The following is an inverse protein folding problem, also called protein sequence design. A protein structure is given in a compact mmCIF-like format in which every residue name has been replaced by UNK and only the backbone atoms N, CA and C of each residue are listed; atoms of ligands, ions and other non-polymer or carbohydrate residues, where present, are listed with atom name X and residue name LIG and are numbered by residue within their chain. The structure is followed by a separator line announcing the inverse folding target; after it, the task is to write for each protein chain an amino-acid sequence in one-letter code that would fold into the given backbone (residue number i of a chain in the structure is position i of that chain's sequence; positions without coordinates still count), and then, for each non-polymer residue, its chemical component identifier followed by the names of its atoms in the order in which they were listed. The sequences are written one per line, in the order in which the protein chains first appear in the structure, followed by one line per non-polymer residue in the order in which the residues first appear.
data_IF_341874320599
#
_entry.id   IF_341874320599
#
_cell.length_a   1.000
_cell.length_b   1.000
_cell.length_c   1.000
_cell.angle_alpha   90.00
_cell.angle_beta   90.00
_cell.angle_gamma   90.00
#
_symmetry.space_group_name_H-M   'P 1'
#
loop_
_entity.id
_entity.type
_entity.pdbx_description
1 polymer ?
#
# COMPACT_ATOMS: atom_id res chain seq x y z
N UNK A 1 -11.46 2.27 -17.40
CA UNK A 1 -10.81 3.04 -16.67
C UNK A 1 -11.47 2.05 -15.55
N UNK A 2 -10.27 1.22 -14.89
CA UNK A 2 -11.11 0.62 -13.48
C UNK A 2 -10.04 1.58 -12.50
N UNK A 3 -10.61 2.34 -12.01
CA UNK A 3 -10.15 3.07 -10.47
C UNK A 3 -10.77 2.21 -9.70
N UNK A 4 -8.90 1.41 -8.92
CA UNK A 4 -9.03 0.75 -7.56
C UNK A 4 -9.67 1.81 -6.44
N UNK A 5 -11.01 0.99 -6.14
CA UNK A 5 -11.15 2.49 -4.81
C UNK A 5 -10.17 1.89 -3.61
N UNK A 6 -9.25 2.90 -2.89
CA UNK A 6 -8.72 2.79 -1.71
C UNK A 6 -9.48 2.83 -0.16
N UNK A 7 -9.30 2.17 0.71
CA UNK A 7 -10.14 2.59 1.81
C UNK A 7 -11.03 4.12 1.95
N UNK A 8 -9.58 4.67 1.55
CA UNK A 8 -9.85 6.55 1.73
C UNK A 8 -11.12 6.80 0.96
N UNK A 9 -11.13 6.45 -0.15
CA UNK A 9 -12.17 6.57 -1.09
C UNK A 9 -13.60 5.86 -0.77
N UNK A 10 -13.29 4.92 -0.14
CA UNK A 10 -14.85 4.37 0.35
C UNK A 10 -15.53 4.82 1.54
N UNK A 11 -14.37 5.39 2.47
CA UNK A 11 -15.39 6.12 3.69
C UNK A 11 -15.56 7.34 3.68
N UNK A 12 -14.62 7.90 2.63
CA UNK A 12 -15.33 9.31 1.52
C UNK A 12 -16.75 9.37 0.99
N UNK A 13 -16.80 8.18 0.55
CA UNK A 13 -18.28 7.76 -0.39
C UNK A 13 -19.01 7.14 0.82
N UNK A 14 -19.06 6.95 1.83
CA UNK A 14 -20.06 5.89 2.41
C UNK A 14 -19.90 6.08 3.93
N UNK A 15 -18.53 6.74 4.36
CA UNK A 15 -18.26 7.10 6.25
C UNK A 15 -19.58 7.67 6.68
N UNK A 16 -20.54 8.23 6.39
CA UNK A 16 -21.66 8.74 7.04
C UNK A 16 -22.70 7.90 7.29
N UNK A 17 -22.76 6.79 6.59
CA UNK A 17 -23.64 5.64 6.88
C UNK A 17 -22.79 4.43 7.14
N UNK A 18 -22.01 4.50 7.18
CA UNK A 18 -21.03 3.00 7.21
C UNK A 18 -20.05 3.47 8.06
N UNK A 19 -19.11 2.29 9.05
CA UNK A 19 -17.62 2.54 9.66
C UNK A 19 -17.33 1.21 9.21
N UNK A 20 -16.22 0.88 8.98
CA UNK A 20 -14.92 0.03 8.96
C UNK A 20 -14.42 -1.07 10.11
N UNK A 21 -15.51 -1.71 9.30
CA UNK A 21 -15.40 -3.32 10.42
C UNK A 21 -14.35 -4.56 10.27
N UNK A 22 -14.05 -4.39 9.50
CA UNK A 22 -12.79 -5.26 9.46
C UNK A 22 -11.99 -5.18 7.56
N UNK A 23 -11.18 -5.93 7.41
CA UNK A 23 -10.11 -5.99 6.62
C UNK A 23 -9.50 -7.59 6.18
N UNK A 24 -8.97 -7.67 5.10
CA UNK A 24 -8.03 -8.61 4.35
C UNK A 24 -7.48 -8.10 3.52
N UNK A 25 -6.26 -7.87 3.33
CA UNK A 25 -5.49 -8.14 4.84
C UNK A 25 -5.85 -7.25 5.92
N UNK A 26 -5.49 -8.23 7.06
CA UNK A 26 -6.44 -7.31 8.45
C UNK A 26 -5.11 -6.08 9.25
N UNK A 27 -5.79 -5.24 8.83
CA UNK A 27 -4.97 -4.08 9.25
C UNK A 27 -5.93 -2.80 10.63
N UNK A 28 -6.86 -3.43 10.96
CA UNK A 28 -7.22 -3.11 12.03
C UNK A 28 -6.63 -4.05 13.12
N UNK A 29 -6.29 -3.34 14.16
CA UNK A 29 -6.02 -4.08 15.31
C UNK A 29 -6.96 -3.76 16.81
N UNK A 30 -8.12 -3.46 16.51
CA UNK A 30 -9.36 -3.15 17.35
C UNK A 30 -9.67 -4.25 18.47
N UNK A 31 -10.48 -4.11 19.08
CA UNK A 31 -10.95 -5.40 19.95
C UNK A 31 -12.44 -4.51 20.48
N UNK A 32 -12.83 -4.28 19.11
CA UNK A 32 -14.80 -3.79 19.48
C UNK A 32 -15.61 -4.64 19.99
N UNK A 33 -15.30 -5.86 19.27
CA UNK A 33 -16.34 -6.86 20.22
C UNK A 33 -16.10 -7.41 21.78
N UNK A 34 -15.13 -6.18 22.37
CA UNK A 34 -15.13 -6.64 24.18
C UNK A 34 -14.74 -5.25 24.44
N UNK A 35 -14.36 -4.34 23.55
CA UNK A 35 -14.22 -3.22 24.61
C UNK A 35 -14.99 -1.60 22.97
N UNK A 36 -15.42 -0.95 24.13
CA UNK A 36 -15.32 0.28 23.80
C UNK A 36 -14.44 1.23 23.21
N UNK A 37 -14.81 2.06 22.05
CA UNK A 37 -13.67 3.31 22.81
C UNK A 37 -14.00 4.15 23.48
N UNK A 38 -13.88 4.76 24.24
CA UNK A 38 -14.21 5.99 24.82
C UNK A 38 -13.02 6.68 24.60
N UNK A 39 -13.55 8.39 24.50
CA UNK A 39 -12.56 9.48 23.99
C UNK A 39 -12.81 9.99 22.70
N UNK A 40 -11.89 10.66 21.84
CA UNK A 40 -11.74 11.38 21.13
C UNK A 40 -11.59 10.23 19.58
N UNK A 41 -11.29 9.48 20.22
CA UNK A 41 -11.18 8.13 18.99
C UNK A 41 -11.99 6.92 18.76
N UNK A 42 -13.64 7.85 19.39
CA UNK A 42 -14.85 6.53 18.91
C UNK A 42 -15.20 6.75 17.75
N UNK A 43 -14.35 7.32 16.77
CA UNK A 43 -14.86 7.03 15.84
C UNK A 43 -13.72 5.90 14.55
N UNK A 44 -14.46 4.85 14.10
CA UNK A 44 -14.12 3.98 13.97
C UNK A 44 -13.39 4.10 12.66
N UNK A 45 -13.96 4.89 11.64
CA UNK A 45 -13.57 5.24 10.29
C UNK A 45 -12.48 5.83 10.28
N UNK A 46 -11.73 7.04 11.40
CA UNK A 46 -11.20 7.73 11.69
C UNK A 46 -9.71 6.66 11.91
N UNK A 47 -10.37 5.92 13.10
CA UNK A 47 -9.10 5.13 13.27
C UNK A 47 -8.38 3.84 12.37
N UNK A 48 -9.23 3.28 11.40
CA UNK A 48 -9.29 2.71 10.18
C UNK A 48 -8.31 3.15 9.36
N UNK A 49 -8.48 4.66 8.97
CA UNK A 49 -7.99 5.54 8.25
C UNK A 49 -6.19 5.41 8.93
N UNK A 50 -6.59 5.85 10.08
CA UNK A 50 -5.05 5.68 10.94
C UNK A 50 -4.26 4.53 10.99
N UNK A 51 -4.62 3.73 11.22
CA UNK A 51 -4.28 2.14 10.74
C UNK A 51 -3.74 2.02 9.69
N UNK A 52 -4.52 1.97 8.49
CA UNK A 52 -4.64 1.95 6.93
C UNK A 52 -3.27 2.80 6.28
N UNK A 53 -3.24 3.87 6.59
CA UNK A 53 -2.28 4.99 6.32
C UNK A 53 -0.99 4.50 6.48
N UNK A 54 -0.95 4.14 7.95
CA UNK A 54 0.17 3.06 9.48
C UNK A 54 1.02 2.15 8.14
N UNK A 55 0.49 1.67 7.38
CA UNK A 55 0.48 0.37 7.25
C UNK A 55 0.62 -0.19 5.62
N UNK A 56 0.56 0.77 4.84
CA UNK A 56 0.61 0.93 3.29
C UNK A 56 1.94 0.47 3.16
N UNK A 57 2.64 1.03 3.93
CA UNK A 57 4.36 0.66 3.57
C UNK A 57 4.85 -0.71 3.55
N UNK A 58 4.01 -1.30 4.19
CA UNK A 58 4.22 -3.06 4.91
C UNK A 58 3.16 -3.81 3.70
N UNK A 59 2.58 -3.08 2.74
CA UNK A 59 1.34 -3.80 2.65
C UNK A 59 0.24 -4.51 2.74
N UNK A 60 -0.50 -3.98 3.92
CA UNK A 60 -1.09 -3.81 4.67
C UNK A 60 -0.51 -4.89 5.74
N UNK A 61 0.47 -5.42 5.41
CA UNK A 61 0.77 -6.62 6.44
C UNK A 61 1.12 -6.25 8.40
N UNK A 62 -0.44 -6.92 9.12
CA UNK A 62 0.57 -6.17 10.56
C UNK A 62 1.24 -7.05 10.83
N UNK A 63 1.75 -7.92 10.13
CA UNK A 63 2.97 -8.94 11.15
C UNK A 63 4.26 -7.95 10.84
N UNK A 64 4.56 -6.85 10.16
CA UNK A 64 5.54 -5.88 9.78
C UNK A 64 5.49 -4.50 10.97
N UNK A 65 6.82 -4.05 11.50
CA UNK A 65 6.93 -3.09 11.99
C UNK A 65 6.53 -1.56 10.72
N UNK A 66 5.61 -1.13 11.25
CA UNK A 66 5.40 -0.09 10.39
C UNK A 66 5.93 1.36 10.46
N UNK A 67 6.44 1.57 9.47
CA UNK A 67 7.99 2.69 9.06
C UNK A 67 7.04 4.03 9.78
N UNK A 68 8.21 5.15 10.26
CA UNK A 68 7.80 5.90 11.03
C UNK A 68 6.74 6.72 9.77
N UNK A 69 5.98 7.87 10.05
CA UNK A 69 4.94 8.73 9.56
C UNK A 69 5.35 9.58 8.26
N UNK A 70 6.94 9.91 8.72
CA UNK A 70 8.06 10.82 7.73
C UNK A 70 8.80 9.59 6.61
N UNK A 71 8.74 8.46 6.48
CA UNK A 71 9.12 7.56 5.85
C UNK A 71 7.92 7.14 4.78
N UNK A 72 6.72 6.44 6.01
CA UNK A 72 5.49 6.66 4.96
C UNK A 72 5.06 7.77 3.97
N UNK A 73 5.14 9.15 4.30
CA UNK A 73 5.27 10.09 3.56
C UNK A 73 6.04 10.20 2.05
N UNK A 74 7.60 9.71 2.74
CA UNK A 74 8.29 9.67 1.30
C UNK A 74 8.16 8.61 0.74
N UNK A 75 7.85 7.47 0.82
CA UNK A 75 7.51 6.07 0.33
C UNK A 75 5.89 6.40 -0.55
N UNK A 76 5.21 7.21 0.02
CA UNK A 76 4.25 7.41 -1.14
C UNK A 76 4.31 8.54 -1.60
N UNK A 77 4.97 9.80 -1.68
CA UNK A 77 5.51 10.64 -2.66
C UNK A 77 6.18 10.09 -3.78
N UNK A 78 7.14 9.07 -3.78
CA UNK A 78 8.25 8.64 -4.65
C UNK A 78 7.36 7.81 -5.12
N UNK A 79 6.37 6.89 -4.76
CA UNK A 79 5.24 6.09 -5.10
C UNK A 79 4.55 6.57 -6.17
N UNK A 80 3.34 7.69 -6.12
CA UNK A 80 3.04 8.72 -6.81
C UNK A 80 3.67 9.08 -8.15
N UNK A 81 5.33 9.03 -8.42
CA UNK A 81 5.76 9.98 -8.99
C UNK A 81 6.10 8.49 -10.10
N UNK A 82 6.28 7.45 -9.26
CA UNK A 82 6.04 5.92 -10.26
C UNK A 82 4.69 6.08 -10.82
N UNK A 83 3.94 5.97 -10.22
CA UNK A 83 2.35 6.18 -10.72
C UNK A 83 2.38 7.29 -12.31
N UNK A 84 2.59 8.11 -11.92
CA UNK A 84 2.57 9.50 -12.52
C UNK A 84 3.20 9.09 -14.01
N UNK A 85 4.58 8.31 -13.71
CA UNK A 85 5.42 7.97 -15.01
C UNK A 85 4.79 6.80 -15.54
N UNK A 86 4.05 5.99 -15.06
CA UNK A 86 3.49 4.92 -15.81
C UNK A 86 2.22 5.28 -16.31
N UNK A 87 1.53 6.39 -16.06
CA UNK A 87 0.05 6.88 -16.93
C UNK A 87 0.55 7.51 -17.92
N UNK A 88 1.59 8.30 -17.68
CA UNK A 88 2.51 9.45 -18.87
C UNK A 88 2.31 8.30 -20.06
N UNK A 89 2.67 6.80 -19.98
CA UNK A 89 3.27 5.90 -21.10
C UNK A 89 2.36 6.18 -22.31
N UNK A 90 2.29 6.45 -23.39
CA UNK A 90 0.84 6.64 -24.15
C UNK A 90 2.12 6.36 -25.40
N UNK A 91 2.41 4.97 -25.65
CA UNK A 91 3.16 3.97 -26.74
C UNK A 91 4.22 3.49 -27.12
N UNK A 92 4.98 3.05 -27.61
CA UNK A 92 6.09 1.82 -27.70
C UNK A 92 7.80 2.67 -27.17
N UNK A 93 7.41 3.49 -26.60
CA UNK A 93 9.29 4.22 -26.28
C UNK A 93 9.56 3.09 -25.52
N UNK A 94 11.06 3.05 -25.22
CA UNK A 94 11.78 2.18 -23.96
C UNK A 94 11.91 3.27 -22.69
N UNK A 95 12.22 4.83 -23.30
CA UNK A 95 11.85 6.17 -22.30
C UNK A 95 11.72 6.16 -20.83
N UNK A 96 9.90 5.63 -21.15
CA UNK A 96 9.60 5.49 -20.02
C UNK A 96 9.31 4.52 -18.95
N UNK A 97 10.09 3.14 -19.22
CA UNK A 97 10.38 2.02 -18.75
C UNK A 97 11.58 2.40 -18.19
N UNK A 98 13.13 2.76 -18.28
CA UNK A 98 14.13 3.14 -17.96
C UNK A 98 14.00 4.07 -17.23
N UNK A 99 12.66 5.24 -16.84
CA UNK A 99 12.35 6.21 -15.50
C UNK A 99 11.23 5.66 -14.77
N UNK A 100 10.71 4.00 -14.93
CA UNK A 100 10.00 3.44 -14.39
C UNK A 100 11.24 2.73 -13.36
N UNK A 101 12.12 2.45 -14.32
CA UNK A 101 13.28 1.86 -13.50
C UNK A 101 13.76 2.59 -12.59
N UNK A 102 14.49 3.70 -13.12
CA UNK A 102 14.66 4.45 -11.72
C UNK A 102 13.65 4.75 -10.38
N UNK A 103 12.60 5.20 -10.60
CA UNK A 103 11.56 5.39 -9.78
C UNK A 103 11.48 4.55 -8.67
N UNK A 104 11.21 3.40 -9.29
CA UNK A 104 11.65 2.37 -8.36
C UNK A 104 12.72 1.81 -7.61
N UNK A 105 13.64 2.01 -8.13
CA UNK A 105 15.36 1.95 -7.58
C UNK A 105 14.91 3.22 -6.35
N UNK A 106 15.03 4.10 -6.75
CA UNK A 106 14.58 5.79 -5.79
C UNK A 106 13.52 4.97 -4.55
N UNK A 107 13.00 4.18 -4.59
CA UNK A 107 11.79 3.46 -3.91
C UNK A 107 12.51 2.58 -2.88
N UNK A 108 13.47 1.46 -3.51
CA UNK A 108 13.97 0.53 -2.89
C UNK A 108 15.23 1.20 -1.94
N UNK A 109 15.70 2.42 -2.56
CA UNK A 109 16.35 2.94 -1.61
C UNK A 109 15.92 3.82 -0.28
N UNK A 110 14.47 4.21 -0.47
CA UNK A 110 14.02 4.67 0.31
C UNK A 110 13.73 3.46 1.91
N UNK A 111 13.74 2.48 1.70
CA UNK A 111 12.75 1.56 1.82
C UNK A 111 13.99 0.36 2.63
N UNK A 112 15.21 0.86 1.95
CA UNK A 112 16.61 -0.08 2.24
C UNK A 112 16.75 -0.21 3.77
N UNK A 113 16.76 0.74 4.57
CA UNK A 113 16.92 0.40 6.39
C UNK A 113 15.97 0.08 6.47
N UNK A 114 14.58 0.04 6.43
CA UNK A 114 13.65 -0.09 6.72
C UNK A 114 12.89 -1.54 6.96
N UNK A 115 12.78 -1.27 5.63
CA UNK A 115 12.06 -2.71 4.89
C UNK A 115 12.93 -3.37 3.86
N UNK A 116 14.00 -4.00 4.09
CA UNK A 116 14.95 -4.58 3.73
C UNK A 116 14.20 -5.35 2.71
N UNK A 117 13.33 -6.34 2.93
CA UNK A 117 12.89 -7.28 2.05
C UNK A 117 11.76 -6.79 0.44
N UNK A 118 11.43 -5.67 1.19
CA UNK A 118 10.84 -4.97 0.29
C UNK A 118 11.24 -4.47 -0.38
N UNK A 119 12.50 -3.48 0.02
CA UNK A 119 13.61 -2.91 -0.78
C UNK A 119 14.15 -4.23 -2.03
N UNK A 120 14.88 -5.06 -1.39
CA UNK A 120 14.77 -6.52 -2.48
C UNK A 120 13.80 -6.98 -3.53
N UNK A 121 12.84 -6.82 -3.08
CA UNK A 121 11.92 -7.35 -3.67
C UNK A 121 11.48 -6.58 -4.89
N UNK A 122 11.58 -5.08 -4.78
CA UNK A 122 11.49 -3.98 -5.55
C UNK A 122 12.97 -3.89 -6.56
N UNK A 123 14.01 -4.49 -5.94
CA UNK A 123 15.01 -4.55 -7.12
C UNK A 123 14.95 -5.23 -8.03
N UNK A 124 14.63 -6.83 -7.77
CA UNK A 124 14.13 -7.71 -8.25
C UNK A 124 13.14 -7.50 -9.53
N UNK A 125 12.23 -6.22 -8.88
CA UNK A 125 11.14 -6.00 -10.03
C UNK A 125 11.84 -5.28 -11.03
N UNK A 126 12.82 -4.17 -10.90
CA UNK A 126 13.88 -3.61 -11.71
C UNK A 126 14.48 -4.86 -12.51
N UNK A 127 14.73 -5.50 -12.09
CA UNK A 127 15.40 -7.06 -13.11
C UNK A 127 14.67 -7.12 -13.59
N UNK A 128 13.45 -7.41 -13.43
CA UNK A 128 12.13 -8.14 -14.54
C UNK A 128 12.18 -7.33 -15.65
N UNK A 129 11.38 -6.12 -15.22
CA UNK A 129 11.51 -5.04 -16.06
C UNK A 129 12.42 -4.76 -17.37
N UNK A 130 13.35 -4.38 -16.73
CA UNK A 130 15.18 -4.61 -17.71
C UNK A 130 15.48 -5.37 -18.42
N UNK A 131 15.80 -6.49 -18.22
CA UNK A 131 16.24 -7.90 -18.22
C UNK A 131 15.33 -9.12 -18.51
N UNK A 132 13.89 -8.27 -18.50
CA UNK A 132 12.95 -9.81 -18.76
C UNK A 132 13.15 -11.25 -17.77
N UNK A 133 13.27 -11.07 -16.78
CA UNK A 133 13.18 -12.37 -15.68
C UNK A 133 12.41 -12.96 -15.93
N UNK A 134 11.76 -14.11 -15.39
CA UNK A 134 10.78 -14.79 -14.65
C UNK A 134 10.71 -14.26 -13.23
N UNK A 135 9.32 -12.99 -13.23
CA UNK A 135 9.00 -12.92 -11.63
C UNK A 135 8.90 -13.71 -10.79
N UNK A 136 9.09 -15.61 -11.24
CA UNK A 136 8.64 -16.72 -10.57
C UNK A 136 9.77 -17.42 -9.79
N UNK A 137 10.54 -16.72 -10.17
CA UNK A 137 12.27 -17.25 -9.88
C UNK A 137 12.66 -16.68 -9.43
N UNK A 138 12.66 -15.28 -8.51
CA UNK A 138 13.34 -14.09 -8.22
C UNK A 138 13.16 -14.90 -6.34
N UNK A 139 14.18 -14.59 -5.85
CA UNK A 139 13.73 -14.82 -3.95
C UNK A 139 13.10 -14.38 -3.51
N UNK A 140 12.63 -12.77 -3.80
CA UNK A 140 11.91 -11.98 -2.92
C UNK A 140 11.00 -11.32 -3.85
N UNK A 141 10.91 -10.76 -4.95
CA UNK A 141 9.60 -11.03 -5.46
C UNK A 141 8.34 -11.86 -5.57
N UNK A 142 8.18 -12.91 -5.90
CA UNK A 142 6.83 -14.07 -5.24
C UNK A 142 6.40 -13.63 -4.58
N UNK A 143 6.95 -12.99 -3.13
CA UNK A 143 6.30 -13.03 -1.79
C UNK A 143 5.30 -12.08 -2.09
N UNK A 144 5.73 -10.71 -2.71
CA UNK A 144 4.71 -10.05 -2.87
C UNK A 144 3.99 -9.78 -4.21
N UNK A 145 4.19 -10.60 -5.12
CA UNK A 145 3.41 -10.73 -6.48
C UNK A 145 1.78 -10.94 -5.98
N UNK A 146 0.96 -10.04 -6.56
CA UNK A 146 -0.18 -10.21 -6.31
C UNK A 146 -0.65 -9.59 -5.04
N UNK A 147 0.08 -9.25 -3.92
CA UNK A 147 -0.28 -8.34 -2.69
C UNK A 147 -0.92 -6.80 -3.57
N UNK A 148 -1.71 -6.38 -2.23
CA UNK A 148 -2.45 -5.27 -2.85
C UNK A 148 -3.77 -5.18 -3.06
N UNK A 149 -4.45 -6.36 -3.30
CA UNK A 149 -6.07 -6.50 -3.18
C UNK A 149 -6.10 -6.69 -1.60
N UNK A 150 -7.24 -5.91 -1.70
CA UNK A 150 -8.18 -5.88 -0.18
C UNK A 150 -9.19 -5.92 -0.50
N UNK A 151 -9.78 -6.83 1.12
CA UNK A 151 -11.52 -6.77 0.94
C UNK A 151 -11.82 -5.84 2.28
N UNK A 152 -12.83 -5.07 2.27
CA UNK A 152 -13.13 -4.06 3.16
C UNK A 152 -14.38 -4.44 3.99
N UNK A 153 -14.70 -4.31 5.36
CA UNK A 153 -16.03 -5.05 5.26
C UNK A 153 -16.43 -3.58 6.28
N UNK A 154 -17.57 -3.19 5.61
CA UNK A 154 -18.31 -2.25 6.29
C UNK A 154 -19.32 -2.90 6.94
N UNK A 155 -20.29 -1.73 8.30
CA UNK A 155 -21.12 -2.05 9.30
C UNK A 155 -22.00 -0.87 8.95
N UNK A 156 -23.50 -0.77 8.93
CA UNK A 156 -23.97 0.01 8.98
C UNK A 156 -24.15 0.96 10.33
N UNK A 157 -23.85 2.06 10.37
CA UNK A 157 -23.92 3.03 11.95
C UNK A 157 -25.51 2.77 12.24
N UNK A 158 -25.61 2.71 13.67
CA UNK A 158 -26.56 2.57 14.46
C UNK A 158 -26.87 3.86 14.89
#
# INVERSE_FOLDING_TARGET
DTETLALPDILDALGDEFEAYGGSPHFLTDFRWYKRLDGPERDFNSLALTCYRRQLATLLDHRFEPPSFAMGAALENACQALWDCLRAVEGPSRRPIDVAAQCLMDIAALAFDTLPETAAAISEGVDVLLRRRDPLRLAHLPAFWGRGQQYVSLIRRS
#
